data_IF_116970120858
#
_entry.id   IF_116970120858
#
_cell.length_a   1.000
_cell.length_b   1.000
_cell.length_c   1.000
_cell.angle_alpha   90.00
_cell.angle_beta   90.00
_cell.angle_gamma   90.00
#
_symmetry.space_group_name_H-M   'P 1'
#
loop_
_entity.id
_entity.type
_entity.pdbx_description
1 polymer ?
#
# COMPACT_ATOMS: atom_id res chain seq x y z
N UNK A 1 -39.81 34.03 4.94
CA UNK A 1 -38.77 33.87 5.20
C UNK A 1 -37.82 32.59 5.33
N UNK A 2 -37.51 32.25 3.81
CA UNK A 2 -36.49 30.94 2.94
C UNK A 2 -35.65 30.31 4.36
N UNK A 3 -36.01 28.84 4.69
CA UNK A 3 -35.06 28.25 5.72
C UNK A 3 -35.14 26.83 4.80
N UNK A 4 -35.57 26.65 3.36
CA UNK A 4 -35.25 25.63 2.76
C UNK A 4 -33.97 25.34 1.68
N UNK A 5 -33.34 26.88 1.38
CA UNK A 5 -32.42 27.10 1.05
C UNK A 5 -31.23 26.42 0.91
N UNK A 6 -30.91 26.29 2.05
CA UNK A 6 -29.64 26.77 3.10
C UNK A 6 -28.79 24.78 2.92
N UNK A 7 -30.31 24.02 3.22
CA UNK A 7 -30.09 22.61 3.35
C UNK A 7 -29.11 21.87 2.11
N UNK A 8 -29.80 22.19 0.94
CA UNK A 8 -29.09 21.74 -0.25
C UNK A 8 -27.96 22.22 -0.81
N UNK A 9 -27.63 23.13 -0.35
CA UNK A 9 -26.06 23.65 -0.29
C UNK A 9 -25.21 23.16 0.65
N UNK A 10 -25.58 22.54 1.55
CA UNK A 10 -24.86 22.19 2.54
C UNK A 10 -24.76 20.35 2.51
N UNK A 11 -25.77 19.97 1.76
CA UNK A 11 -25.39 18.75 1.66
C UNK A 11 -24.66 18.37 0.26
N UNK A 12 -24.43 19.25 -1.15
CA UNK A 12 -24.07 19.26 -1.98
C UNK A 12 -22.51 19.20 -1.56
N UNK A 13 -22.38 20.24 -0.67
CA UNK A 13 -20.72 20.72 -0.10
C UNK A 13 -19.89 19.54 0.93
N UNK A 14 -21.12 18.80 1.79
CA UNK A 14 -20.51 17.80 2.13
C UNK A 14 -20.31 16.42 1.34
N UNK A 15 -21.50 16.20 0.59
CA UNK A 15 -21.14 15.06 -0.34
C UNK A 15 -19.90 15.43 -1.26
N UNK A 16 -19.50 16.68 -1.59
CA UNK A 16 -18.12 17.19 -2.87
C UNK A 16 -17.28 16.52 -2.03
N UNK A 17 -17.29 17.03 -0.16
CA UNK A 17 -16.07 17.38 0.59
C UNK A 17 -15.58 15.54 0.65
N UNK A 18 -16.87 14.66 0.88
CA UNK A 18 -16.78 13.15 1.56
C UNK A 18 -16.35 12.52 -0.06
N UNK A 19 -16.61 12.75 -1.04
CA UNK A 19 -16.21 11.97 -2.31
C UNK A 19 -14.87 12.20 -2.50
N UNK A 20 -13.71 13.18 -1.74
CA UNK A 20 -12.46 13.55 -2.24
C UNK A 20 -11.78 12.33 -0.92
N UNK A 21 -12.57 12.06 0.25
CA UNK A 21 -11.87 11.28 1.34
C UNK A 21 -11.28 9.79 0.73
N UNK A 22 -9.91 8.99 0.96
CA UNK A 22 -9.94 8.45 0.72
C UNK A 22 -10.19 6.84 1.21
N UNK A 23 -10.66 7.23 2.47
CA UNK A 23 -11.39 6.02 2.98
C UNK A 23 -12.95 6.17 2.36
N UNK A 24 -13.21 6.95 2.30
CA UNK A 24 -14.73 6.88 1.59
C UNK A 24 -14.48 6.31 0.15
N UNK A 25 -13.65 6.68 -0.93
CA UNK A 25 -13.13 6.38 -2.29
C UNK A 25 -12.79 4.73 -2.10
N UNK A 26 -12.45 4.39 -1.05
CA UNK A 26 -11.72 2.85 -0.59
C UNK A 26 -13.28 2.03 -1.03
N UNK A 27 -14.32 2.44 0.21
CA UNK A 27 -15.69 2.07 0.13
C UNK A 27 -16.18 2.02 -0.69
N UNK A 28 -16.34 3.41 -1.29
CA UNK A 28 -17.48 3.35 -2.45
C UNK A 28 -17.14 2.43 -3.55
N UNK A 29 -15.03 2.22 -4.11
CA UNK A 29 -14.61 1.31 -4.80
C UNK A 29 -14.91 -0.24 -4.68
N UNK A 30 -14.78 -0.73 -3.42
CA UNK A 30 -15.34 -1.50 -2.57
C UNK A 30 -16.91 -2.42 -2.65
N UNK A 31 -17.83 -1.20 -2.59
CA UNK A 31 -19.68 -1.50 -2.16
C UNK A 31 -19.77 -1.83 -3.93
N UNK A 32 -19.45 -0.83 -4.88
CA UNK A 32 -19.12 -1.07 -6.48
C UNK A 32 -19.17 -2.50 -6.86
N UNK A 33 -18.25 -3.05 -6.34
CA UNK A 33 -17.68 -4.38 -6.92
C UNK A 33 -19.23 -5.19 -6.27
N UNK A 34 -20.00 -5.25 -5.38
CA UNK A 34 -20.99 -6.14 -5.17
C UNK A 34 -22.62 -5.39 -6.07
N UNK A 35 -22.06 -4.47 -6.91
CA UNK A 35 -23.35 -4.26 -7.64
C UNK A 35 -23.11 -4.82 -9.29
N UNK A 36 -23.98 -5.61 -9.29
CA UNK A 36 -23.77 -6.51 -10.33
C UNK A 36 -22.93 -6.75 -12.30
N UNK A 37 -22.61 -7.58 -12.49
CA UNK A 37 -21.85 -7.99 -13.65
C UNK A 37 -20.69 -7.57 -13.18
N UNK A 38 -19.59 -8.53 -12.11
CA UNK A 38 -17.92 -8.77 -12.31
C UNK A 38 -17.70 -9.51 -12.57
N UNK A 39 -16.48 -9.48 -13.82
CA UNK A 39 -15.29 -9.99 -13.77
C UNK A 39 -14.97 -11.19 -12.63
N UNK A 40 -13.99 -12.01 -12.54
CA UNK A 40 -14.06 -12.83 -10.70
C UNK A 40 -12.05 -11.90 -10.34
N UNK A 41 -11.57 -11.20 -11.15
CA UNK A 41 -10.60 -10.08 -11.08
C UNK A 41 -11.07 -8.69 -10.42
N UNK A 42 -12.41 -8.57 -10.54
CA UNK A 42 -13.24 -7.48 -9.51
C UNK A 42 -13.27 -7.80 -8.39
N UNK A 43 -13.97 -9.10 -8.20
CA UNK A 43 -13.81 -9.55 -6.68
C UNK A 43 -12.48 -9.42 -5.95
N UNK A 44 -11.49 -9.72 -6.59
CA UNK A 44 -9.92 -10.13 -5.83
C UNK A 44 -9.32 -9.06 -5.31
N UNK A 45 -9.88 -7.68 -6.79
CA UNK A 45 -8.86 -6.32 -6.86
C UNK A 45 -10.10 -5.39 -7.70
N UNK A 46 -11.19 -5.03 -7.08
CA UNK A 46 -12.19 -3.80 -7.04
C UNK A 46 -11.43 -2.96 -8.33
N UNK A 47 -10.32 -2.47 -7.73
CA UNK A 47 -9.80 -0.88 -8.26
C UNK A 47 -9.01 -1.02 -9.40
N UNK A 48 -8.88 -2.26 -9.66
CA UNK A 48 -7.98 -2.42 -11.09
C UNK A 48 -8.07 -1.91 -12.23
N UNK A 49 -6.67 -1.30 -12.09
CA UNK A 49 -6.35 -0.65 -13.55
C UNK A 49 -5.35 -0.79 -14.10
N UNK A 50 -4.98 -1.29 -15.47
CA UNK A 50 -3.88 -1.70 -16.20
C UNK A 50 -2.87 -0.50 -16.33
N UNK A 51 -3.40 0.64 -16.58
CA UNK A 51 -2.11 2.24 -16.85
C UNK A 51 -2.12 2.80 -15.54
N UNK A 52 -1.89 1.88 -14.54
CA UNK A 52 -1.25 2.42 -13.36
C UNK A 52 -0.12 2.30 -12.73
N UNK A 53 0.96 3.06 -11.97
CA UNK A 53 2.10 2.31 -11.64
C UNK A 53 2.09 1.82 -10.63
N UNK A 54 0.94 1.52 -9.70
CA UNK A 54 1.10 0.43 -8.96
C UNK A 54 0.85 -0.78 -9.73
N UNK A 55 0.30 -1.10 -11.34
CA UNK A 55 0.12 -2.10 -11.38
C UNK A 55 1.27 -2.70 -12.10
N UNK A 56 2.49 -1.60 -12.71
CA UNK A 56 3.53 -1.57 -13.59
C UNK A 56 4.41 -2.24 -12.32
N UNK A 57 4.62 -1.52 -11.34
CA UNK A 57 5.30 -1.82 -10.12
C UNK A 57 5.02 -3.19 -9.44
N UNK A 58 3.91 -3.55 -9.14
CA UNK A 58 3.63 -5.00 -9.00
C UNK A 58 4.20 -6.03 -9.58
N UNK A 59 4.20 -5.88 -11.72
CA UNK A 59 4.57 -6.77 -12.60
C UNK A 59 6.31 -7.13 -11.90
N UNK A 60 6.80 -5.76 -12.02
CA UNK A 60 8.20 -5.43 -11.98
C UNK A 60 8.87 -6.38 -10.53
N UNK A 61 7.94 -5.97 -9.39
CA UNK A 61 8.73 -6.98 -8.29
C UNK A 61 8.35 -8.91 -8.56
N UNK A 62 7.09 -9.27 -9.27
CA UNK A 62 6.81 -10.55 -9.40
C UNK A 62 8.03 -10.80 -10.46
N UNK A 63 8.62 -10.47 -11.45
CA UNK A 63 9.56 -10.00 -12.41
C UNK A 63 10.72 -10.63 -12.15
N UNK A 64 10.76 -9.59 -10.56
CA UNK A 64 12.55 -9.64 -9.63
C UNK A 64 12.46 -10.83 -8.84
N UNK A 65 11.22 -11.15 -8.46
CA UNK A 65 11.42 -12.57 -7.43
C UNK A 65 11.48 -13.59 -7.95
N UNK A 66 11.01 -13.49 -9.91
CA UNK A 66 10.69 -14.95 -10.59
C UNK A 66 12.27 -15.27 -10.90
N UNK A 67 13.30 -14.01 -11.37
CA UNK A 67 14.21 -13.80 -11.98
C UNK A 67 14.79 -14.65 -10.51
N UNK A 68 14.94 -13.82 -9.16
CA UNK A 68 15.96 -14.60 -8.54
C UNK A 68 15.54 -15.69 -8.21
N UNK A 69 14.52 -16.74 -8.30
CA UNK A 69 14.18 -17.33 -8.04
C UNK A 69 14.79 -18.83 -9.19
N UNK A 70 14.91 -18.34 -10.57
CA UNK A 70 15.51 -19.14 -11.52
C UNK A 70 16.54 -18.92 -11.71
N UNK A 71 17.51 -17.75 -11.35
CA UNK A 71 18.84 -17.59 -11.37
C UNK A 71 19.38 -18.35 -9.74
N UNK A 72 18.59 -18.52 -9.13
CA UNK A 72 19.40 -19.10 -7.57
C UNK A 72 18.49 -19.74 -7.01
N UNK A 73 18.12 -20.92 -7.89
CA UNK A 73 16.63 -21.88 -7.15
C UNK A 73 17.46 -22.70 -6.52
N UNK A 74 16.66 -22.84 -5.78
CA UNK A 74 16.81 -24.26 -4.41
C UNK A 74 16.10 -24.94 -4.13
N UNK A 75 16.65 -26.68 -4.17
CA UNK A 75 16.33 -27.50 -4.82
C UNK A 75 15.57 -27.72 -3.30
N UNK A 76 16.07 -27.53 -2.13
CA UNK A 76 15.47 -27.84 -0.77
C UNK A 76 14.24 -27.05 -0.89
N UNK A 77 14.07 -25.72 -0.80
CA UNK A 77 13.06 -24.45 -0.34
C UNK A 77 12.41 -24.05 -1.49
N UNK A 78 11.74 -24.84 -2.82
CA UNK A 78 11.07 -23.61 -3.77
C UNK A 78 10.52 -22.42 -3.36
N UNK A 79 10.01 -22.13 -2.35
CA UNK A 79 8.97 -20.97 -1.84
C UNK A 79 10.02 -20.20 -1.13
N UNK A 80 10.99 -20.44 -0.75
CA UNK A 80 12.03 -19.39 -0.33
C UNK A 80 13.05 -19.06 -0.68
N UNK A 81 14.10 -17.94 -1.00
CA UNK A 81 14.78 -17.54 -0.91
C UNK A 81 16.25 -18.46 -0.62
N UNK A 82 17.11 -18.50 -0.84
CA UNK A 82 18.15 -19.16 -0.20
C UNK A 82 18.89 -17.99 0.83
N UNK A 83 18.94 -18.23 2.26
CA UNK A 83 19.88 -17.45 2.69
C UNK A 83 20.74 -16.49 2.31
N UNK A 84 21.74 -16.83 1.39
CA UNK A 84 22.97 -16.51 0.58
C UNK A 84 22.30 -14.82 -0.11
N UNK A 85 21.36 -15.03 -0.77
CA UNK A 85 20.62 -14.39 -1.88
C UNK A 85 20.08 -13.29 -0.88
N UNK A 86 19.35 -13.61 0.34
CA UNK A 86 19.00 -13.02 1.41
C UNK A 86 20.04 -11.98 1.50
N UNK A 87 20.47 -12.48 2.23
CA UNK A 87 21.66 -11.03 2.77
C UNK A 87 22.42 -10.92 1.79
N UNK A 88 22.37 -10.50 0.40
CA UNK A 88 23.09 -10.27 -0.36
C UNK A 88 22.08 -8.68 -1.05
N UNK A 89 21.21 -9.19 -1.40
CA UNK A 89 19.89 -8.21 -1.50
C UNK A 89 19.14 -7.69 -0.25
N UNK A 90 19.02 -8.16 0.62
CA UNK A 90 18.12 -7.67 1.53
C UNK A 90 19.05 -6.52 2.39
N UNK A 91 18.34 -5.69 3.57
CA UNK A 91 19.33 -4.99 4.34
C UNK A 91 19.17 -5.73 5.51
N UNK A 92 20.51 -5.44 6.14
CA UNK A 92 20.16 -5.95 7.29
C UNK A 92 21.44 -4.64 7.87
N UNK A 93 20.95 -4.89 9.43
CA UNK A 93 21.82 -3.60 10.13
C UNK A 93 23.12 -3.50 10.13
N UNK A 94 24.03 -4.54 10.21
CA UNK A 94 25.67 -4.57 9.92
C UNK A 94 25.99 -4.10 8.34
N UNK A 95 24.92 -4.45 7.73
CA UNK A 95 25.57 -3.90 5.99
C UNK A 95 25.38 -2.28 5.76
N UNK A 96 23.93 -2.05 6.73
CA UNK A 96 24.09 -0.67 6.48
C UNK A 96 25.22 0.21 7.96
N UNK A 97 25.34 0.16 8.91
CA UNK A 97 26.20 -0.03 9.78
C UNK A 97 27.42 0.00 9.46
N UNK A 98 28.13 -1.13 9.28
CA UNK A 98 29.45 -1.17 9.36
C UNK A 98 29.87 -1.30 7.56
N UNK A 99 29.27 -2.12 6.90
CA UNK A 99 29.34 -1.96 5.45
C UNK A 99 29.41 -0.59 4.61
N UNK A 100 28.68 0.10 5.25
CA UNK A 100 28.10 1.52 4.31
C UNK A 100 27.61 1.06 3.30
N UNK A 101 26.75 0.28 3.29
CA UNK A 101 25.38 0.11 2.16
C UNK A 101 24.01 0.32 2.18
N UNK A 102 24.27 2.03 2.40
CA UNK A 102 22.99 2.78 2.10
C UNK A 102 22.20 2.77 1.29
N UNK A 103 22.58 2.05 -0.14
CA UNK A 103 21.68 2.21 -0.91
C UNK A 103 20.56 0.89 -1.02
N UNK A 104 21.07 -0.37 0.26
CA UNK A 104 20.15 -0.93 0.40
C UNK A 104 18.63 -0.82 1.01
N UNK A 105 18.92 -0.11 2.03
CA UNK A 105 17.73 0.91 2.46
C UNK A 105 16.36 1.36 1.50
N UNK A 106 17.33 1.43 -0.05
CA UNK A 106 15.74 1.88 -0.96
C UNK A 106 15.67 0.42 -1.59
N UNK A 107 17.33 -0.48 -2.22
CA UNK A 107 16.77 -1.85 -3.31
C UNK A 107 15.99 -2.59 -2.02
N UNK A 108 16.57 -2.93 -0.89
CA UNK A 108 15.77 -3.83 -0.50
C UNK A 108 14.25 -4.20 -0.24
N UNK A 109 13.70 -3.16 -0.96
CA UNK A 109 11.45 -2.75 -0.90
C UNK A 109 11.53 -4.08 -2.01
N UNK A 110 12.60 -3.96 -3.48
CA UNK A 110 11.88 -4.26 -4.25
C UNK A 110 12.13 -6.02 -4.27
N UNK A 111 13.05 -6.15 -3.49
CA UNK A 111 13.08 -7.79 -3.42
C UNK A 111 11.99 -8.45 -2.32
N UNK A 112 11.79 -9.49 -2.16
CA UNK A 112 11.21 -10.36 -1.30
C UNK A 112 11.72 -11.91 -1.05
N UNK A 113 11.28 -11.69 0.07
CA UNK A 113 12.14 -13.51 1.01
C UNK A 113 11.41 -14.26 0.41
N UNK A 114 10.35 -14.29 0.69
CA UNK A 114 9.28 -15.90 0.28
C UNK A 114 7.82 -15.52 -0.61
N UNK A 115 7.73 -16.54 -1.52
CA UNK A 115 6.38 -16.67 -2.39
C UNK A 115 4.80 -15.73 -1.43
N UNK A 116 4.79 -16.14 -0.21
CA UNK A 116 3.77 -15.71 0.49
C UNK A 116 3.80 -14.32 0.72
N UNK A 117 5.08 -13.66 1.48
CA UNK A 117 4.89 -12.03 1.39
C UNK A 117 4.75 -11.45 0.53
N UNK A 118 5.40 -12.00 -1.24
CA UNK A 118 5.22 -11.06 -2.13
C UNK A 118 3.10 -11.49 -2.59
N UNK A 119 2.65 -12.77 -2.41
CA UNK A 119 1.64 -12.49 -2.96
C UNK A 119 0.30 -12.05 -1.71
N UNK A 120 0.83 -12.01 -0.52
CA UNK A 120 0.09 -10.84 0.25
C UNK A 120 0.82 -9.42 0.11
N UNK A 121 1.59 -9.15 0.00
CA UNK A 121 2.09 -7.45 0.13
C UNK A 121 1.43 -7.21 -1.56
N UNK A 122 1.42 -7.86 -2.86
CA UNK A 122 0.41 -7.57 -3.72
C UNK A 122 -0.61 -7.35 -3.93
N UNK A 123 -1.30 -8.55 -3.31
CA UNK A 123 -2.85 -7.85 -2.80
C UNK A 123 -3.10 -6.79 -2.34
N UNK A 124 -2.14 -6.23 -0.63
CA UNK A 124 -2.84 -5.05 -0.37
C UNK A 124 -2.28 -3.90 -1.41
N UNK A 125 -1.19 -4.53 -2.02
CA UNK A 125 -0.95 -2.96 -2.93
C UNK A 125 -1.69 -3.09 -4.21
N UNK A 126 -1.82 -3.67 -4.62
CA UNK A 126 -2.75 -3.32 -5.64
C UNK A 126 -4.08 -2.71 -5.80
N UNK A 127 -4.40 -3.45 -4.28
CA UNK A 127 -5.93 -2.61 -3.93
C UNK A 127 -5.49 -1.38 -3.38
N UNK A 128 -5.03 -0.92 -2.50
CA UNK A 128 -4.77 0.44 -1.38
C UNK A 128 -3.77 1.30 -2.99
N UNK A 129 -2.91 0.62 -3.35
CA UNK A 129 -1.79 1.56 -4.19
C UNK A 129 -2.88 2.09 -5.41
N UNK A 130 -3.86 1.34 -5.83
CA UNK A 130 -4.09 2.25 -7.05
C UNK A 130 -5.26 3.50 -6.63
N UNK A 131 -5.83 3.32 -5.27
CA UNK A 131 -6.75 4.09 -4.65
C UNK A 131 -5.94 5.38 -4.24
N UNK A 132 -4.81 5.35 -3.45
CA UNK A 132 -3.46 6.22 -3.36
C UNK A 132 -3.19 6.82 -4.89
N UNK A 133 -2.80 6.10 -5.40
CA UNK A 133 -2.10 6.78 -6.85
C UNK A 133 -3.29 7.80 -7.77
N UNK A 134 -4.94 7.18 -7.59
CA UNK A 134 -5.84 7.79 -8.10
C UNK A 134 -6.12 8.92 -7.39
N UNK A 135 -5.81 9.27 -6.32
CA UNK A 135 -6.48 10.05 -5.15
C UNK A 135 -5.39 11.61 -5.29
N UNK A 136 -3.84 11.14 -5.50
CA UNK A 136 -2.67 11.71 -5.48
C UNK A 136 -2.20 12.30 -6.61
N UNK A 137 -2.39 11.61 -7.44
CA UNK A 137 -1.76 11.35 -8.97
C UNK A 137 -0.34 10.86 -8.65
N UNK A 138 -0.23 10.89 -10.57
CA UNK A 138 1.29 9.53 -9.92
C UNK A 138 2.38 10.20 -9.52
N UNK A 139 2.33 11.59 -9.94
CA UNK A 139 4.02 12.02 -8.87
C UNK A 139 4.30 12.30 -7.56
N UNK A 140 3.16 12.67 -7.18
CA UNK A 140 2.83 12.41 -5.38
C UNK A 140 2.89 11.14 -4.90
N UNK A 141 2.43 10.07 -5.80
CA UNK A 141 2.33 8.67 -5.19
C UNK A 141 3.83 8.09 -5.45
N UNK A 142 4.50 8.82 -6.36
CA UNK A 142 6.04 7.74 -6.29
C UNK A 142 6.78 8.44 -5.57
N UNK A 143 6.69 9.69 -4.99
CA UNK A 143 7.35 10.42 -4.02
C UNK A 143 6.67 9.98 -2.44
N UNK A 144 5.68 9.37 -2.40
CA UNK A 144 5.21 9.16 -0.95
C UNK A 144 5.66 7.85 -0.93
N UNK A 145 6.06 7.00 -2.08
CA UNK A 145 6.51 5.66 -1.67
C UNK A 145 8.04 5.56 -1.86
N UNK A 146 8.64 6.97 -2.41
CA UNK A 146 9.99 6.91 -2.02
C UNK A 146 10.28 6.99 -0.61
N UNK A 147 9.28 8.51 0.07
CA UNK A 147 9.92 8.65 1.11
C UNK A 147 9.35 7.65 2.12
N UNK A 148 8.21 6.75 2.07
CA UNK A 148 7.67 5.49 2.93
C UNK A 148 8.96 4.12 2.72
N UNK A 149 9.44 3.80 1.53
CA UNK A 149 10.22 3.09 1.32
C UNK A 149 12.07 3.61 2.39
N UNK A 150 12.16 4.80 2.01
CA UNK A 150 13.11 5.44 3.40
C UNK A 150 12.74 5.39 4.76
N UNK A 151 12.20 5.83 4.75
CA UNK A 151 11.91 6.17 6.51
C UNK A 151 11.47 4.97 7.12
N UNK A 152 10.72 4.24 6.35
CA UNK A 152 10.12 3.03 6.95
C UNK A 152 11.59 2.10 7.05
N UNK A 153 12.78 1.77 6.24
CA UNK A 153 13.49 1.00 6.10
C UNK A 153 14.62 1.40 6.80
N UNK A 154 14.80 2.54 7.07
CA UNK A 154 15.86 3.28 8.12
C UNK A 154 15.03 3.47 9.29
N UNK A 155 13.41 3.03 10.00
CA UNK A 155 13.31 3.03 10.88
C UNK A 155 13.62 1.65 11.20
N UNK A 156 13.27 0.78 10.67
CA UNK A 156 13.41 -0.70 10.65
C UNK A 156 14.91 -1.61 10.65
N UNK A 157 15.55 -0.83 10.38
CA UNK A 157 16.97 -0.40 10.40
C UNK A 157 17.49 0.00 11.85
N UNK A 158 16.93 0.85 12.40
CA UNK A 158 17.11 1.54 13.55
C UNK A 158 16.80 0.42 14.67
N UNK A 159 15.41 -0.20 14.73
CA UNK A 159 14.76 -1.24 15.54
C UNK A 159 15.31 -2.67 15.12
N UNK A 160 15.84 -3.05 14.83
CA UNK A 160 15.95 -4.29 14.10
C UNK A 160 17.57 -5.02 14.92
N UNK A 161 17.32 -6.69 14.80
CA UNK A 161 18.40 -6.83 15.33
C UNK A 161 19.43 -7.32 14.85
N UNK A 162 20.58 -7.45 15.11
CA UNK A 162 21.97 -7.86 14.25
C UNK A 162 21.80 -8.49 13.32
N UNK A 163 21.45 -9.68 13.22
CA UNK A 163 21.37 -10.36 12.14
C UNK A 163 19.88 -10.98 11.43
N UNK A 164 19.00 -10.07 11.76
CA UNK A 164 18.25 -9.82 10.58
C UNK A 164 17.83 -9.57 9.78
N UNK A 165 17.73 -9.86 8.28
CA UNK A 165 17.56 -9.41 6.80
C UNK A 165 16.10 -9.20 6.78
N UNK A 166 15.83 -8.09 6.10
CA UNK A 166 14.40 -7.24 6.26
C UNK A 166 14.53 -7.62 4.29
N UNK A 167 13.86 -7.45 4.22
CA UNK A 167 13.11 -7.16 2.63
C UNK A 167 11.94 -7.01 2.18
N UNK A 168 11.27 -6.47 1.04
CA UNK A 168 10.16 -6.09 0.65
C UNK A 168 9.62 -4.93 0.74
N UNK A 169 8.27 -4.62 0.85
CA UNK A 169 7.16 -3.53 0.09
C UNK A 169 6.28 -3.15 1.64
N UNK A 170 6.56 -3.77 2.28
CA UNK A 170 5.47 -3.93 3.93
C UNK A 170 5.91 -2.24 4.43
N UNK A 171 7.14 -1.32 4.22
CA UNK A 171 7.15 -0.71 4.30
C UNK A 171 6.57 1.14 3.77
N UNK A 172 6.53 0.48 2.28
CA UNK A 172 5.89 1.22 1.51
C UNK A 172 4.55 1.11 1.76
N UNK A 173 3.74 -0.04 1.99
CA UNK A 173 2.52 -0.30 2.62
C UNK A 173 1.86 0.29 3.94
N UNK A 174 3.30 0.25 4.90
CA UNK A 174 2.82 0.90 6.18
C UNK A 174 2.63 2.35 6.52
N UNK A 175 3.64 3.30 4.84
CA UNK A 175 3.15 4.41 4.70
C UNK A 175 2.07 4.83 4.10
N UNK A 176 1.30 3.92 3.49
CA UNK A 176 -0.34 4.00 2.75
C UNK A 176 -1.11 3.94 4.41
N UNK A 177 -0.83 2.96 5.14
CA UNK A 177 -1.76 3.03 6.56
C UNK A 177 -1.65 4.41 6.96
N UNK A 178 -0.53 4.71 6.79
CA UNK A 178 0.09 5.93 7.65
C UNK A 178 -1.31 7.43 6.91
N UNK A 179 -1.37 7.21 5.42
CA UNK A 179 -1.85 8.64 5.06
C UNK A 179 -3.68 7.92 5.14
N UNK A 180 -3.73 6.89 5.34
CA UNK A 180 -5.55 6.54 5.55
C UNK A 180 -5.92 6.80 7.55
N UNK A 181 -4.90 7.04 7.69
CA UNK A 181 -4.52 6.61 9.11
C UNK A 181 -4.63 8.66 9.49
N UNK A 182 -3.85 8.91 8.70
CA UNK A 182 -4.00 11.11 8.97
C UNK A 182 -5.04 11.56 8.69
N UNK A 183 -5.61 11.18 7.39
CA UNK A 183 -6.93 11.20 6.87
C UNK A 183 -7.68 11.17 7.70
N UNK A 184 -8.12 9.79 8.52
CA UNK A 184 -9.55 9.54 9.59
C UNK A 184 -9.41 10.75 10.69
N UNK A 185 -7.52 11.05 10.73
CA UNK A 185 -7.28 11.69 12.10
C UNK A 185 -8.38 13.40 12.11
N UNK A 186 -7.71 13.60 10.81
CA UNK A 186 -8.34 14.72 10.01
C UNK A 186 -9.54 15.45 10.32
N UNK A 187 -10.23 13.96 9.63
CA UNK A 187 -11.85 14.36 9.45
C UNK A 187 -12.53 13.66 10.54
N UNK A 188 -12.09 13.32 12.07
CA UNK A 188 -12.64 12.14 12.57
C UNK A 188 -14.22 12.76 12.96
N UNK A 189 -14.26 14.33 13.54
CA UNK A 189 -15.74 14.89 13.82
C UNK A 189 -16.79 14.45 12.79
N UNK A 190 -16.07 14.64 11.41
CA UNK A 190 -17.29 14.43 9.94
C UNK A 190 -17.51 13.21 10.00
N UNK A 191 -17.10 12.28 10.16
CA UNK A 191 -16.79 10.57 10.30
C UNK A 191 -17.64 9.87 11.49
N UNK A 192 -17.42 10.75 12.91
CA UNK A 192 -18.28 10.10 13.90
C UNK A 192 -19.40 10.62 13.82
N UNK A 193 -19.88 11.49 13.31
CA UNK A 193 -21.25 12.19 13.30
C UNK A 193 -22.32 11.18 12.28
N UNK A 194 -21.55 10.49 11.41
CA UNK A 194 -22.25 9.70 10.50
C UNK A 194 -22.24 8.28 10.74
N UNK A 195 -21.03 8.13 11.87
CA UNK A 195 -21.65 6.61 12.21
C UNK A 195 -22.38 6.78 13.34
N UNK A 196 -22.98 8.05 14.05
CA UNK A 196 -23.74 7.91 14.98
C UNK A 196 -25.60 7.99 14.16
N UNK A 197 -24.99 8.40 13.04
CA UNK A 197 -26.36 8.48 12.15
C UNK A 197 -26.78 7.20 11.90
N UNK A 198 -25.83 6.24 11.14
CA UNK A 198 -26.21 4.89 11.10
C UNK A 198 -26.42 4.47 12.15
N UNK A 199 -26.20 4.03 13.33
CA UNK A 199 -26.27 3.43 14.48
C UNK A 199 -27.68 3.56 15.05
N UNK A 200 -28.22 5.31 14.76
CA UNK A 200 -29.56 5.80 15.08
C UNK A 200 -30.56 5.13 13.94
N UNK A 201 -30.10 4.86 13.15
CA UNK A 201 -30.97 4.16 12.21
C UNK A 201 -31.24 2.55 11.86
N UNK A 202 -30.08 1.92 13.23
CA UNK A 202 -30.15 0.24 13.10
C UNK A 202 -30.69 -0.04 14.10
#
# INVERSE_FOLDING_TARGET
MNIFSNSSKNSKSNKFRDGNLLTCKYTMCFNKTFKKDISFIQILFPSFTVNSITTFFFLFLYLTFFILNVCKFDKQAPLYLNETVLKQYGMSRNSVTNNHQYYKLLTATFFHSNVWSLIINAYYFMNIGIIVEKSYGKAHYMAIMLVSALCGNFILCATSYCGSVQMGISTILSGFMGLFLQEIVEHYKQLTEKWSIIVNYM
#
